data_IF_646023095580
#
_entry.id   IF_646023095580
#
_cell.length_a   1.000
_cell.length_b   1.000
_cell.length_c   1.000
_cell.angle_alpha   90.00
_cell.angle_beta   90.00
_cell.angle_gamma   90.00
#
_symmetry.space_group_name_H-M   'P 1'
#
loop_
_entity.id
_entity.type
_entity.pdbx_description
1 polymer ?
#
# COMPACT_ATOMS: atom_id res chain seq x y z
N UNK A 1 -17.95 1.34 -18.29
CA UNK A 1 -16.50 1.47 -17.09
C UNK A 1 -16.05 0.59 -17.03
N UNK A 2 -14.83 0.98 -16.93
CA UNK A 2 -13.12 0.20 -16.70
C UNK A 2 -13.03 -0.21 -15.42
N UNK A 3 -12.53 -1.40 -15.49
CA UNK A 3 -12.81 -2.35 -14.51
C UNK A 3 -11.03 -1.88 -13.39
N UNK A 4 -11.16 -1.31 -12.49
CA UNK A 4 -10.15 -0.95 -11.70
C UNK A 4 -9.84 -2.00 -10.41
N UNK A 5 -8.91 -2.88 -10.54
CA UNK A 5 -7.93 -3.45 -9.27
C UNK A 5 -7.15 -2.61 -8.57
N UNK A 6 -7.64 -3.00 -7.07
CA UNK A 6 -6.41 -1.96 -6.06
C UNK A 6 -6.19 -3.09 -5.36
N UNK A 7 -4.85 -3.43 -4.89
CA UNK A 7 -4.11 -4.33 -4.34
C UNK A 7 -3.77 -3.47 -2.96
N UNK A 8 -4.20 -3.78 -1.69
CA UNK A 8 -3.35 -3.17 -0.79
C UNK A 8 -2.70 -4.04 0.74
N UNK A 9 -1.69 -3.80 0.85
CA UNK A 9 -1.17 -4.40 2.11
C UNK A 9 -0.28 -3.38 2.81
N UNK A 10 0.05 -4.02 4.43
CA UNK A 10 0.55 -2.68 5.06
C UNK A 10 1.24 -3.87 6.17
N UNK A 11 2.04 -3.37 6.98
CA UNK A 11 2.75 -3.94 7.88
C UNK A 11 3.82 -3.21 8.95
N UNK A 12 3.70 -3.43 10.15
CA UNK A 12 4.16 -2.68 11.82
C UNK A 12 4.98 -3.43 11.94
N UNK A 13 6.39 -3.35 12.29
CA UNK A 13 7.25 -3.64 13.22
C UNK A 13 7.26 -3.10 14.72
N UNK A 14 6.37 -3.99 15.86
CA UNK A 14 5.71 -3.08 17.13
C UNK A 14 4.93 -2.86 17.16
N UNK A 15 4.84 -1.97 18.51
CA UNK A 15 3.51 -1.34 18.95
C UNK A 15 3.52 0.10 19.83
N UNK A 16 4.08 0.81 19.73
CA UNK A 16 4.18 1.91 18.28
C UNK A 16 5.69 0.87 17.77
N UNK A 17 5.63 1.30 16.19
CA UNK A 17 6.77 1.01 15.85
C UNK A 17 7.09 1.55 14.56
N UNK A 18 8.12 1.24 13.46
CA UNK A 18 8.16 1.82 12.19
C UNK A 18 7.00 0.48 11.23
N UNK A 19 6.37 1.91 10.44
CA UNK A 19 5.83 0.47 9.54
C UNK A 19 5.73 1.09 8.00
N UNK A 20 5.15 0.44 7.43
CA UNK A 20 4.49 0.80 6.15
C UNK A 20 3.78 -0.02 5.30
N UNK A 21 3.28 0.97 3.90
CA UNK A 21 2.32 0.22 3.24
C UNK A 21 3.10 -0.15 2.11
N UNK A 22 2.10 -0.66 1.36
CA UNK A 22 2.22 -0.66 -0.51
C UNK A 22 0.71 -1.02 -0.94
N UNK A 23 0.75 -0.50 -2.36
CA UNK A 23 -0.53 -0.36 -3.16
C UNK A 23 -0.28 -0.89 -4.48
N UNK A 24 -0.81 -1.38 -5.35
CA UNK A 24 -1.04 -1.51 -6.61
C UNK A 24 -2.35 -1.52 -7.05
N UNK A 25 -2.28 0.02 -7.89
CA UNK A 25 -3.72 0.18 -9.06
C UNK A 25 -3.72 0.13 -10.41
N UNK A 26 -4.35 -1.51 -10.73
CA UNK A 26 -4.14 -1.92 -12.32
C UNK A 26 -5.80 -1.35 -12.97
N UNK A 27 -4.98 -0.55 -13.87
CA UNK A 27 -6.03 -0.24 -15.07
C UNK A 27 -5.92 -0.63 -16.46
N UNK A 28 -6.30 -1.13 -17.06
CA UNK A 28 -6.33 -1.66 -18.44
C UNK A 28 -4.80 -2.17 -18.35
N UNK A 29 -4.54 -3.44 -17.70
CA UNK A 29 -3.39 -4.23 -17.64
C UNK A 29 -2.14 -3.23 -17.10
N UNK A 30 -2.04 -2.20 -16.79
CA UNK A 30 -1.20 -1.09 -16.43
C UNK A 30 -1.18 -1.49 -14.93
N UNK A 31 -0.36 -1.12 -14.15
CA UNK A 31 0.04 -1.03 -12.99
C UNK A 31 0.64 0.33 -12.83
N UNK A 32 0.17 0.93 -11.02
CA UNK A 32 0.61 2.30 -10.54
C UNK A 32 0.84 1.34 -9.50
N UNK A 33 1.91 1.73 -8.41
CA UNK A 33 2.46 1.37 -7.42
C UNK A 33 2.22 3.41 -6.27
N UNK A 34 1.85 2.62 -5.44
CA UNK A 34 2.09 3.59 -4.31
C UNK A 34 2.38 3.02 -2.84
N UNK A 35 3.21 3.74 -2.25
CA UNK A 35 3.95 3.11 -0.92
C UNK A 35 4.70 4.83 0.05
N UNK A 36 4.30 4.46 1.23
CA UNK A 36 4.70 4.98 2.46
C UNK A 36 4.88 4.42 3.43
N UNK A 37 5.86 5.08 4.76
CA UNK A 37 6.52 4.51 5.59
C UNK A 37 6.13 6.27 6.93
N UNK A 38 6.09 5.34 7.90
CA UNK A 38 6.52 6.31 8.80
C UNK A 38 7.34 5.50 10.58
N UNK A 39 7.95 6.16 11.24
CA UNK A 39 8.61 5.83 12.03
C UNK A 39 7.91 5.35 13.27
N UNK A 40 6.51 6.10 13.19
CA UNK A 40 5.85 5.73 14.46
C UNK A 40 4.27 5.00 14.03
N UNK A 41 3.95 3.88 13.68
CA UNK A 41 2.89 3.50 13.31
C UNK A 41 2.11 2.36 14.52
N UNK A 42 1.05 2.31 14.16
CA UNK A 42 0.34 1.50 15.46
C UNK A 42 -1.29 1.65 14.46
#
# INVERSE_FOLDING_TARGET
>A
MQKIKIFTDGACRGNPGPGGYGSIIRIQGKDKELRGSAKNTT
#
